data_IF_026838483053
#
_entry.id   IF_026838483053
#
_cell.length_a   1.000
_cell.length_b   1.000
_cell.length_c   1.000
_cell.angle_alpha   90.00
_cell.angle_beta   90.00
_cell.angle_gamma   90.00
#
_symmetry.space_group_name_H-M   'P 1'
#
loop_
_entity.id
_entity.type
_entity.pdbx_description
1 polymer ?
#
# COMPACT_ATOMS: atom_id res chain seq x y z
N UNK A 1 12.79 9.92 -25.65
CA UNK A 1 11.71 10.45 -25.66
C UNK A 1 10.52 9.17 -24.74
N UNK A 2 10.13 9.88 -23.96
CA UNK A 2 9.54 9.19 -22.57
C UNK A 2 8.24 8.83 -22.89
N UNK A 3 7.66 7.87 -22.34
CA UNK A 3 5.69 7.97 -22.42
C UNK A 3 5.00 9.02 -22.24
N UNK A 4 5.49 9.90 -21.12
CA UNK A 4 4.35 10.42 -20.72
C UNK A 4 4.50 11.81 -22.17
N UNK A 5 5.62 12.47 -22.53
CA UNK A 5 6.00 13.48 -23.62
C UNK A 5 5.43 12.89 -25.01
N UNK A 6 5.20 11.58 -25.43
CA UNK A 6 4.24 10.97 -26.80
C UNK A 6 2.92 11.45 -26.28
N UNK A 7 2.71 11.49 -24.88
CA UNK A 7 0.85 11.25 -25.11
C UNK A 7 0.60 13.05 -24.96
N UNK A 8 1.58 13.78 -24.92
CA UNK A 8 1.14 15.28 -24.70
C UNK A 8 1.34 15.43 -26.40
N UNK A 9 2.29 15.23 -27.19
CA UNK A 9 2.40 15.18 -28.63
C UNK A 9 1.03 14.69 -29.06
N UNK A 10 0.83 13.27 -28.99
CA UNK A 10 -0.75 12.69 -29.20
C UNK A 10 -1.97 13.79 -29.26
N UNK A 11 -2.13 14.34 -27.76
CA UNK A 11 -2.71 15.26 -27.11
C UNK A 11 -3.13 16.75 -28.47
N UNK A 12 -1.52 17.09 -28.41
CA UNK A 12 -1.43 18.10 -29.39
C UNK A 12 -1.98 17.58 -30.76
N UNK A 13 -1.63 16.92 -31.36
CA UNK A 13 -2.23 16.35 -32.64
C UNK A 13 -3.81 16.47 -32.66
N UNK A 14 -4.53 15.56 -31.91
CA UNK A 14 -5.77 15.83 -31.25
C UNK A 14 -5.89 17.15 -31.54
N UNK A 15 -5.92 18.09 -30.79
CA UNK A 15 -6.51 19.58 -30.41
C UNK A 15 -6.20 19.92 -31.80
N UNK A 16 -4.80 19.77 -32.66
CA UNK A 16 -4.88 20.65 -34.06
C UNK A 16 -5.90 20.29 -34.91
N UNK A 17 -6.61 18.98 -34.49
CA UNK A 17 -7.79 19.21 -35.92
C UNK A 17 -7.08 17.59 -36.64
N UNK A 18 -5.94 17.01 -36.12
CA UNK A 18 -5.56 16.30 -37.07
C UNK A 18 -6.17 14.55 -37.08
N UNK A 19 -6.28 14.13 -38.44
CA UNK A 19 -7.01 12.64 -37.97
C UNK A 19 -5.52 11.74 -37.64
N UNK A 20 -6.53 10.75 -36.97
CA UNK A 20 -5.70 9.66 -36.44
C UNK A 20 -4.04 8.64 -37.08
N UNK A 21 -4.77 8.60 -38.27
CA UNK A 21 -3.61 8.44 -39.64
C UNK A 21 -2.51 9.51 -39.96
N UNK A 22 -3.01 10.59 -39.59
CA UNK A 22 -2.20 11.79 -40.06
C UNK A 22 -1.20 12.09 -38.58
N UNK A 23 -1.45 11.74 -37.41
CA UNK A 23 -0.58 11.63 -36.40
C UNK A 23 0.13 10.44 -36.50
N UNK A 24 -0.47 9.09 -36.64
CA UNK A 24 0.65 8.05 -36.89
C UNK A 24 1.86 8.52 -37.77
N UNK A 25 1.79 9.58 -39.09
CA UNK A 25 2.41 9.31 -40.06
C UNK A 25 3.37 10.78 -39.58
N UNK A 26 2.79 11.42 -38.60
CA UNK A 26 3.90 12.64 -38.83
C UNK A 26 4.29 11.77 -37.22
N UNK A 27 4.15 11.03 -36.52
CA UNK A 27 5.04 10.74 -35.04
C UNK A 27 6.05 9.89 -35.80
N UNK A 28 5.67 8.66 -36.62
CA UNK A 28 6.84 7.50 -37.67
C UNK A 28 7.51 8.63 -38.09
N UNK A 29 7.41 9.92 -38.60
CA UNK A 29 8.41 10.55 -39.60
C UNK A 29 9.16 11.53 -38.51
N UNK A 30 9.10 12.04 -37.45
CA UNK A 30 9.69 12.43 -36.55
C UNK A 30 10.09 11.69 -35.59
N UNK A 31 9.76 10.68 -35.42
CA UNK A 31 10.47 9.85 -34.06
C UNK A 31 10.10 8.31 -34.55
N UNK A 32 11.33 7.35 -35.95
CA UNK A 32 11.17 6.69 -36.62
C UNK A 32 11.03 5.55 -35.11
N UNK A 33 12.31 5.66 -34.48
CA UNK A 33 13.20 4.76 -33.59
C UNK A 33 12.42 4.50 -31.99
N UNK A 34 11.48 5.24 -31.84
CA UNK A 34 10.99 5.78 -30.63
C UNK A 34 8.90 6.06 -30.80
N UNK A 35 8.96 6.03 -31.80
CA UNK A 35 7.39 6.20 -31.95
C UNK A 35 6.67 5.02 -30.53
N UNK A 36 5.41 5.36 -30.44
CA UNK A 36 4.75 4.84 -29.54
C UNK A 36 3.62 3.65 -30.80
N UNK A 37 3.34 2.52 -30.45
CA UNK A 37 2.65 1.87 -31.51
C UNK A 37 1.55 2.63 -31.82
N UNK A 38 1.13 1.88 -32.87
CA UNK A 38 -0.26 2.23 -33.43
C UNK A 38 -1.63 2.24 -32.83
N UNK A 39 -1.99 1.09 -32.29
CA UNK A 39 -2.67 0.76 -30.95
C UNK A 39 -2.51 1.80 -29.66
N UNK A 40 -1.72 2.42 -29.66
CA UNK A 40 -1.77 3.38 -28.12
C UNK A 40 -1.95 4.31 -28.67
N UNK A 41 -1.91 5.09 -30.09
CA UNK A 41 -1.89 6.21 -30.69
C UNK A 41 -3.66 6.23 -30.79
N UNK A 42 -4.81 5.10 -31.03
CA UNK A 42 -5.65 4.94 -30.98
C UNK A 42 -6.41 5.10 -29.81
N UNK A 43 -5.85 4.33 -29.16
CA UNK A 43 -6.60 4.50 -27.79
C UNK A 43 -6.55 5.78 -27.13
N UNK A 44 -5.43 6.70 -26.83
CA UNK A 44 -5.05 7.93 -27.09
C UNK A 44 -6.53 8.52 -27.68
N UNK A 45 -6.47 8.93 -28.84
CA UNK A 45 -7.44 9.11 -29.85
C UNK A 45 -8.79 8.75 -29.43
N UNK A 46 -8.86 7.34 -28.68
CA UNK A 46 -10.49 6.93 -28.44
C UNK A 46 -10.90 8.31 -27.10
N UNK A 47 -9.70 7.55 -25.90
CA UNK A 47 -9.83 8.82 -24.81
C UNK A 47 -9.89 10.29 -24.81
N UNK A 48 -9.50 10.79 -25.70
CA UNK A 48 -9.99 12.29 -25.88
C UNK A 48 -11.30 12.89 -26.29
N UNK A 49 -11.63 12.02 -27.67
CA UNK A 49 -12.85 11.78 -28.29
C UNK A 49 -14.08 12.14 -26.77
N UNK A 50 -13.40 10.84 -26.05
CA UNK A 50 -14.47 10.21 -24.48
C UNK A 50 -14.60 11.78 -23.81
N UNK A 51 -13.43 13.45 -24.03
CA UNK A 51 -13.17 14.27 -23.29
C UNK A 51 -12.13 13.86 -22.11
N UNK A 52 -11.77 12.57 -21.82
CA UNK A 52 -10.48 12.82 -21.11
C UNK A 52 -9.21 13.09 -21.39
N UNK A 53 -9.16 14.15 -21.43
CA UNK A 53 -7.66 15.41 -21.99
C UNK A 53 -6.52 15.15 -21.03
N UNK A 54 -6.66 14.22 -19.92
CA UNK A 54 -4.96 13.97 -18.93
C UNK A 54 -4.43 13.40 -19.78
N UNK A 55 -3.00 14.14 -19.71
CA UNK A 55 -2.01 12.90 -19.94
C UNK A 55 -1.65 12.06 -18.81
N UNK A 56 -1.85 12.04 -17.62
CA UNK A 56 -1.46 11.33 -16.35
C UNK A 56 -1.71 10.02 -16.41
N UNK A 57 -0.95 9.26 -16.34
CA UNK A 57 -1.67 7.88 -15.29
C UNK A 57 -2.63 8.03 -14.63
N UNK A 58 -3.95 6.88 -14.77
CA UNK A 58 -4.77 7.03 -14.02
C UNK A 58 -3.89 6.29 -12.44
N UNK A 59 -5.71 6.33 -11.51
CA UNK A 59 -4.72 5.29 -10.66
C UNK A 59 -4.86 4.25 -11.31
N UNK A 60 -3.43 2.84 -10.61
CA UNK A 60 -3.35 2.11 -11.30
C UNK A 60 -4.01 0.87 -10.35
N UNK A 61 -5.24 -0.09 -10.70
CA UNK A 61 -5.93 -0.81 -9.53
C UNK A 61 -4.75 -1.72 -9.77
N UNK A 62 -4.28 -1.76 -8.71
CA UNK A 62 -3.28 -2.45 -7.74
C UNK A 62 -4.24 -3.99 -7.14
N UNK A 63 -3.22 -5.19 -7.12
CA UNK A 63 -3.74 -6.21 -6.44
C UNK A 63 -4.88 -5.59 -5.26
N UNK A 64 -5.54 -5.92 -4.76
CA UNK A 64 -6.16 -5.21 -3.61
C UNK A 64 -5.97 -6.19 -2.80
N UNK A 65 -5.61 -5.78 -1.82
CA UNK A 65 -4.66 -6.27 0.00
C UNK A 65 -6.22 -6.91 0.30
N UNK A 66 -6.94 -7.37 -0.27
CA UNK A 66 -8.07 -8.25 0.25
C UNK A 66 -8.49 -9.00 1.55
N UNK A 67 -6.87 -9.15 2.44
CA UNK A 67 -6.97 -9.62 3.34
C UNK A 67 -6.77 -8.86 4.65
N UNK A 68 -6.42 -7.58 4.11
CA UNK A 68 -6.21 -6.34 5.29
C UNK A 68 -7.09 -5.61 5.12
N UNK A 69 -8.27 -6.14 5.72
CA UNK A 69 -9.71 -5.54 6.07
C UNK A 69 -9.82 -4.90 7.51
N UNK A 70 -10.16 -3.83 8.12
CA UNK A 70 -10.35 -2.85 9.12
C UNK A 70 -10.81 -4.15 10.45
N UNK A 71 -11.69 -4.65 9.34
CA UNK A 71 -12.30 -5.62 10.57
C UNK A 71 -11.49 -6.65 11.43
N UNK A 72 -11.10 -7.38 9.51
CA UNK A 72 -9.86 -8.59 10.33
C UNK A 72 -8.40 -7.85 11.45
N UNK A 73 -8.07 -6.73 11.43
CA UNK A 73 -7.18 -5.44 11.79
C UNK A 73 -7.90 -5.81 13.48
N UNK A 74 -9.01 -5.41 13.49
CA UNK A 74 -9.67 -5.26 14.75
C UNK A 74 -9.92 -6.39 15.76
N UNK A 75 -10.28 -7.90 14.65
CA UNK A 75 -10.46 -9.34 15.25
C UNK A 75 -9.15 -9.39 15.72
N UNK A 76 -7.66 -9.48 14.97
CA UNK A 76 -6.92 -10.20 15.55
C UNK A 76 -6.13 -9.16 16.77
N UNK A 77 -6.26 -7.61 16.99
CA UNK A 77 -6.09 -6.63 17.83
C UNK A 77 -7.15 -7.13 19.09
N UNK A 78 -8.39 -7.84 19.21
CA UNK A 78 -9.09 -8.42 20.02
C UNK A 78 -8.17 -9.45 20.78
N UNK A 79 -7.78 -10.10 19.67
CA UNK A 79 -7.74 -11.70 20.58
C UNK A 79 -6.43 -11.67 20.56
N UNK A 80 -5.00 -10.71 20.22
CA UNK A 80 -4.07 -10.49 20.83
C UNK A 80 -3.97 -9.97 22.50
N UNK A 81 -5.41 -9.00 22.70
CA UNK A 81 -5.66 -8.28 23.94
C UNK A 81 -6.05 -9.20 24.88
N UNK A 82 -6.78 -10.06 24.79
CA UNK A 82 -7.59 -11.31 25.45
C UNK A 82 -6.72 -12.50 25.83
N UNK A 83 -5.86 -12.62 25.09
CA UNK A 83 -5.03 -13.98 25.48
C UNK A 83 -3.23 -13.55 24.77
N UNK A 84 -2.48 -12.91 25.44
CA UNK A 84 -1.15 -12.50 25.60
C UNK A 84 -0.21 -13.82 24.72
N UNK A 85 -0.87 -14.99 25.08
CA UNK A 85 0.06 -16.16 24.72
C UNK A 85 0.10 -16.78 23.65
N UNK A 86 -0.90 -16.28 22.80
CA UNK A 86 -1.44 -16.55 21.65
C UNK A 86 -0.19 -16.86 20.60
N UNK A 87 -0.67 -18.08 19.77
CA UNK A 87 0.83 -17.92 18.62
C UNK A 87 0.38 -17.45 17.29
N UNK A 88 1.46 -17.19 16.39
CA UNK A 88 0.70 -16.39 15.53
C UNK A 88 -0.02 -17.33 14.48
N UNK A 89 0.59 -19.19 14.34
CA UNK A 89 -0.76 -19.97 13.64
C UNK A 89 -2.21 -20.41 14.37
N UNK A 90 -2.28 -19.92 15.36
CA UNK A 90 -3.60 -20.00 16.34
C UNK A 90 -4.25 -18.88 15.61
N UNK A 91 -4.34 -17.42 15.19
CA UNK A 91 -4.92 -16.49 14.74
C UNK A 91 -5.00 -16.69 13.17
N UNK A 92 -4.01 -17.38 12.81
CA UNK A 92 -4.03 -18.05 11.37
C UNK A 92 -5.08 -18.54 10.94
N UNK A 93 -5.03 -19.42 11.85
CA UNK A 93 -6.03 -20.65 11.63
C UNK A 93 -7.54 -20.20 11.89
N UNK A 94 -7.86 -19.62 13.13
CA UNK A 94 -8.91 -18.75 13.62
C UNK A 94 -9.65 -17.99 12.24
N UNK A 95 -9.01 -16.63 11.70
CA UNK A 95 -9.16 -16.15 10.77
C UNK A 95 -9.06 -16.58 9.26
N UNK A 96 -8.39 -17.69 9.12
CA UNK A 96 -8.21 -18.51 8.04
C UNK A 96 -7.47 -17.47 7.00
N UNK A 97 -6.29 -16.56 7.62
CA UNK A 97 -5.45 -15.73 6.87
C UNK A 97 -4.43 -16.44 7.07
N UNK A 98 -3.02 -16.35 5.80
CA UNK A 98 -2.00 -17.26 5.67
C UNK A 98 -1.41 -16.45 7.00
N UNK A 99 -0.20 -17.00 7.56
CA UNK A 99 0.22 -16.73 8.43
C UNK A 99 1.47 -15.56 8.49
N UNK A 100 1.97 -15.82 7.22
CA UNK A 100 2.92 -14.36 6.71
C UNK A 100 1.84 -12.73 6.80
N UNK A 101 0.32 -12.78 5.85
CA UNK A 101 -0.24 -11.87 6.52
C UNK A 101 -0.86 -11.58 8.09
N UNK A 102 -0.64 -12.39 9.03
CA UNK A 102 -1.12 -12.19 10.52
C UNK A 102 -0.12 -11.58 11.04
N UNK A 103 1.47 -12.03 10.62
CA UNK A 103 2.37 -11.25 10.87
C UNK A 103 2.90 -10.06 10.16
N UNK A 104 2.28 -9.90 9.22
CA UNK A 104 2.30 -8.35 8.51
C UNK A 104 1.42 -7.28 9.19
N UNK A 105 0.08 -7.92 9.45
CA UNK A 105 -0.80 -6.92 10.31
C UNK A 105 -0.17 -6.55 11.53
N UNK A 106 0.32 -7.31 12.56
CA UNK A 106 0.58 -7.22 13.35
C UNK A 106 1.66 -6.07 13.69
N UNK A 107 2.63 -6.01 13.00
CA UNK A 107 3.68 -5.56 13.09
C UNK A 107 3.53 -4.45 11.96
N UNK A 108 2.79 -4.29 11.02
CA UNK A 108 2.74 -3.32 10.23
C UNK A 108 1.90 -2.17 10.62
N UNK A 109 0.02 -2.57 10.74
CA UNK A 109 -0.78 -1.97 11.36
C UNK A 109 -1.08 -2.14 12.92
N UNK A 110 -0.59 -3.00 13.74
CA UNK A 110 -0.96 -2.90 15.25
C UNK A 110 0.73 -2.08 15.46
N UNK A 111 1.71 -2.43 14.99
CA UNK A 111 3.21 -1.76 15.28
C UNK A 111 3.60 -2.94 16.69
N UNK A 112 3.14 -3.89 16.80
CA UNK A 112 3.61 -4.99 18.21
C UNK A 112 4.67 -5.47 17.57
N UNK A 113 5.22 -6.05 18.85
CA UNK A 113 6.41 -6.35 18.68
C UNK A 113 6.61 -7.55 19.75
N UNK A 114 6.77 -8.83 19.75
CA UNK A 114 7.02 -9.30 20.52
C UNK A 114 8.61 -9.21 21.51
N UNK A 115 8.37 -9.42 22.92
CA UNK A 115 9.16 -9.57 24.14
C UNK A 115 9.52 -10.34 24.78
N UNK A 116 10.66 -10.67 24.60
CA UNK A 116 11.36 -11.63 25.26
C UNK A 116 10.73 -12.30 27.15
N UNK A 117 9.90 -12.89 27.91
CA UNK A 117 9.52 -12.68 28.99
C UNK A 117 10.70 -12.54 29.85
N UNK A 118 11.82 -13.04 29.97
CA UNK A 118 12.48 -12.02 30.82
C UNK A 118 12.47 -10.72 31.25
N UNK A 119 11.85 -9.73 30.16
CA UNK A 119 12.34 -8.26 30.09
C UNK A 119 10.54 -8.14 30.76
N UNK A 120 9.71 -8.89 30.83
CA UNK A 120 8.12 -9.26 31.09
C UNK A 120 8.61 -9.03 33.22
N UNK A 121 9.05 -10.15 33.09
CA UNK A 121 9.76 -10.07 34.88
C UNK A 121 10.48 -8.44 35.27
N UNK A 122 11.20 -8.32 34.62
CA UNK A 122 11.60 -7.06 35.14
C UNK A 122 10.73 -5.73 34.87
N UNK A 123 10.12 -6.00 34.08
CA UNK A 123 9.16 -4.23 33.37
C UNK A 123 8.07 -4.71 35.25
N UNK A 124 7.72 -5.79 35.49
CA UNK A 124 6.93 -5.13 36.83
C UNK A 124 8.01 -5.02 38.28
N UNK A 125 9.00 -5.16 37.71
CA UNK A 125 9.97 -5.02 39.34
C UNK A 125 10.88 -3.67 38.83
N UNK A 126 10.87 -2.90 37.86
CA UNK A 126 11.59 -1.49 37.71
C UNK A 126 10.68 -0.49 36.70
N UNK A 127 9.85 0.44 37.20
CA UNK A 127 9.59 0.98 35.89
C UNK A 127 10.24 1.98 35.40
N UNK A 128 11.16 2.75 36.24
CA UNK A 128 11.78 4.17 35.70
C UNK A 128 13.25 3.66 34.91
N UNK A 129 13.73 2.40 34.96
CA UNK A 129 15.10 1.96 34.03
C UNK A 129 14.72 1.57 32.92
N UNK A 130 13.57 1.07 32.45
CA UNK A 130 13.80 0.40 31.11
C UNK A 130 13.36 1.55 30.25
N UNK A 131 12.76 2.86 30.74
CA UNK A 131 12.18 3.53 29.73
C UNK A 131 13.14 4.92 29.17
N UNK A 132 14.96 4.59 29.61
CA UNK A 132 15.95 4.96 29.16
C UNK A 132 16.62 4.13 27.97
N UNK A 133 16.67 3.27 27.97
CA UNK A 133 17.60 2.38 26.66
C UNK A 133 16.62 1.54 25.97
N UNK A 134 15.68 1.95 25.45
CA UNK A 134 14.69 1.55 24.53
C UNK A 134 13.75 2.64 23.96
N UNK A 135 14.09 3.47 23.53
CA UNK A 135 13.13 4.84 23.41
C UNK A 135 12.29 4.94 22.26
N UNK A 136 11.50 4.10 21.64
CA UNK A 136 11.25 4.19 20.46
C UNK A 136 9.82 2.78 19.95
N UNK A 137 10.03 1.91 20.49
CA UNK A 137 9.70 0.72 19.80
C UNK A 137 8.95 0.07 21.26
N UNK A 138 9.27 0.08 21.93
CA UNK A 138 7.84 -0.46 23.45
C UNK A 138 6.95 0.37 23.74
N UNK A 139 6.80 1.76 23.86
CA UNK A 139 6.03 2.39 24.15
C UNK A 139 4.49 1.77 23.25
N UNK A 140 4.14 1.44 22.49
CA UNK A 140 2.71 1.32 21.95
C UNK A 140 2.09 0.35 22.34
N UNK A 141 2.95 -0.78 22.85
CA UNK A 141 2.49 -2.04 23.43
C UNK A 141 1.92 -1.86 25.19
N UNK A 142 3.03 -1.03 25.64
CA UNK A 142 2.99 -0.69 26.88
C UNK A 142 1.77 0.14 27.78
N UNK A 143 1.76 1.08 26.72
CA UNK A 143 0.97 2.04 27.07
C UNK A 143 -0.74 1.58 26.50
N UNK A 144 -0.84 1.14 25.50
CA UNK A 144 -1.76 0.79 25.48
C UNK A 144 -2.80 -0.28 26.51
N UNK A 145 -1.76 -1.36 26.90
CA UNK A 145 -2.07 -1.73 28.03
C UNK A 145 -2.63 -0.93 29.24
N UNK A 146 -1.77 0.34 29.43
CA UNK A 146 -1.88 0.93 30.70
C UNK A 146 -2.61 1.55 30.72
N UNK A 147 -3.16 2.34 29.34
CA UNK A 147 -4.90 2.91 29.43
C UNK A 147 -5.94 2.04 29.38
N UNK A 148 -6.18 0.95 29.27
CA UNK A 148 -6.91 -0.01 29.58
C UNK A 148 -7.40 -0.23 31.32
N UNK A 149 -5.88 -0.49 31.91
CA UNK A 149 -5.97 -0.84 33.23
C UNK A 149 -6.19 0.62 34.50
N UNK A 150 -6.96 1.86 33.88
CA UNK A 150 -7.41 3.06 34.10
C UNK A 150 -8.83 3.01 33.64
N UNK A 151 -9.33 2.25 33.14
CA UNK A 151 -10.80 2.42 32.71
C UNK A 151 -11.74 1.78 33.47
#
# INVERSE_FOLDING_TARGET
>A
MGKKEFRVLIKYCFLKGKNTVEAITWLDAEFPDTAPGISTIKDWYTKFRRGEMSTEDGERSGRPKEVVTDENIKKIDKMILNDRKLKLNEIAHTLKISTERVHHIIHEYLGMRKLCAKWLKMFKRSKSEFLRDNQLFTFKVVAKLWTLERT
#
